data_IF_062973809049
#
_entry.id   IF_062973809049
#
_cell.length_a   1.000
_cell.length_b   1.000
_cell.length_c   1.000
_cell.angle_alpha   90.00
_cell.angle_beta   90.00
_cell.angle_gamma   90.00
#
_symmetry.space_group_name_H-M   'P 1'
#
loop_
_entity.id
_entity.type
_entity.pdbx_description
1 polymer ?
#
# COMPACT_ATOMS: atom_id res chain seq x y z
N UNK A 1 9.04 -0.30 -30.00
CA UNK A 1 10.54 -0.24 -28.77
C UNK A 1 10.52 0.83 -27.96
N UNK A 2 10.47 0.52 -26.81
CA UNK A 2 10.26 1.42 -25.40
C UNK A 2 11.62 2.06 -25.53
N UNK A 3 11.97 2.62 -25.82
CA UNK A 3 13.68 3.11 -25.93
C UNK A 3 14.16 2.77 -24.85
N UNK A 4 14.51 1.86 -24.53
CA UNK A 4 14.91 1.43 -23.36
C UNK A 4 14.37 2.06 -21.75
N UNK A 5 13.15 1.76 -21.96
CA UNK A 5 12.36 2.25 -20.64
C UNK A 5 11.89 1.40 -20.05
N UNK A 6 11.84 0.99 -18.69
CA UNK A 6 11.29 -0.18 -18.06
C UNK A 6 9.53 -0.29 -18.22
N UNK A 7 9.40 0.76 -17.39
CA UNK A 7 7.81 0.94 -17.72
C UNK A 7 7.11 1.53 -18.71
N UNK A 8 7.16 2.99 -18.52
CA UNK A 8 6.17 4.18 -19.75
C UNK A 8 7.64 4.86 -20.34
N UNK A 9 7.40 4.89 -21.75
CA UNK A 9 8.01 5.84 -22.49
C UNK A 9 7.07 7.00 -22.61
N UNK A 10 7.55 8.21 -22.60
CA UNK A 10 6.67 9.33 -22.84
C UNK A 10 7.47 10.79 -23.72
N UNK A 11 6.88 11.28 -24.52
CA UNK A 11 7.40 12.55 -25.05
C UNK A 11 7.43 13.77 -25.02
N UNK A 12 8.33 14.04 -24.08
CA UNK A 12 8.35 15.23 -23.25
C UNK A 12 9.18 16.17 -24.01
N UNK A 13 8.56 17.39 -24.90
CA UNK A 13 8.95 18.16 -26.08
C UNK A 13 9.74 17.68 -26.45
N UNK A 14 9.52 16.71 -27.40
CA UNK A 14 10.25 16.21 -28.66
C UNK A 14 11.69 15.02 -28.45
N UNK A 15 11.70 14.89 -26.95
CA UNK A 15 12.44 14.33 -26.41
C UNK A 15 11.51 12.72 -25.72
N UNK A 16 12.11 11.65 -26.02
CA UNK A 16 11.65 10.40 -25.27
C UNK A 16 12.31 10.34 -24.11
N UNK A 17 11.19 10.33 -22.90
CA UNK A 17 11.73 10.38 -21.89
C UNK A 17 11.06 8.98 -21.07
N UNK A 18 11.83 8.22 -19.77
CA UNK A 18 11.16 7.30 -19.36
C UNK A 18 10.05 7.93 -17.94
N UNK A 19 8.96 7.47 -18.00
CA UNK A 19 8.38 7.71 -16.71
C UNK A 19 7.80 6.27 -15.87
N UNK A 20 7.80 6.42 -14.46
CA UNK A 20 7.67 5.17 -13.77
C UNK A 20 5.67 5.36 -13.53
N UNK A 21 4.92 3.98 -12.83
CA UNK A 21 4.37 4.19 -12.59
C UNK A 21 3.74 4.43 -11.14
N UNK A 22 2.72 4.99 -10.73
CA UNK A 22 2.46 5.28 -9.39
C UNK A 22 3.17 4.44 -8.48
N UNK A 23 3.88 4.80 -7.35
CA UNK A 23 4.58 3.48 -6.24
C UNK A 23 5.92 3.57 -6.40
N UNK A 24 6.36 4.27 -7.82
CA UNK A 24 7.61 4.18 -8.46
C UNK A 24 8.49 5.45 -8.67
N UNK A 25 9.67 5.68 -8.17
CA UNK A 25 10.47 6.37 -8.78
C UNK A 25 11.49 6.25 -10.01
N UNK A 26 11.81 7.28 -10.13
CA UNK A 26 12.81 6.97 -11.48
C UNK A 26 14.35 6.00 -10.92
N UNK A 27 14.62 5.97 -11.42
CA UNK A 27 16.28 5.44 -11.24
C UNK A 27 17.50 6.57 -12.05
N UNK A 28 18.56 6.45 -11.28
CA UNK A 28 19.49 7.50 -11.51
C UNK A 28 20.05 7.23 -13.25
N UNK A 29 19.64 6.30 -13.61
CA UNK A 29 20.05 5.73 -15.15
C UNK A 29 18.85 6.58 -15.83
N UNK A 30 17.83 6.88 -15.51
CA UNK A 30 16.67 7.44 -16.08
C UNK A 30 15.67 6.52 -16.92
N UNK A 31 15.85 5.42 -17.04
CA UNK A 31 15.45 3.87 -17.92
C UNK A 31 14.46 3.39 -16.89
N UNK A 32 15.15 2.86 -15.46
CA UNK A 32 14.63 2.28 -14.61
C UNK A 32 13.68 2.52 -13.48
N UNK A 33 12.82 1.88 -12.99
CA UNK A 33 11.56 2.36 -12.00
C UNK A 33 12.08 1.53 -10.85
N UNK A 34 12.28 2.14 -9.49
CA UNK A 34 12.37 1.99 -7.84
C UNK A 34 11.34 2.09 -7.87
N UNK A 35 10.41 0.87 -7.03
CA UNK A 35 9.59 0.57 -6.19
C UNK A 35 10.27 1.69 -5.07
N UNK A 36 8.72 2.31 -4.39
CA UNK A 36 9.07 3.62 -3.39
C UNK A 36 8.26 2.98 -2.41
N UNK A 37 9.72 2.83 -0.93
CA UNK A 37 8.90 1.79 0.09
C UNK A 37 8.43 2.81 0.80
N UNK A 38 7.01 3.02 0.74
CA UNK A 38 6.07 4.05 1.38
C UNK A 38 6.45 3.33 3.21
N UNK A 39 6.57 2.57 3.56
CA UNK A 39 6.78 2.07 4.47
C UNK A 39 7.79 2.67 5.41
N UNK A 40 9.02 3.32 5.13
CA UNK A 40 10.08 3.88 5.08
C UNK A 40 9.73 5.19 5.41
N UNK A 41 9.37 5.55 3.51
CA UNK A 41 9.21 7.06 3.75
C UNK A 41 8.33 7.54 4.50
N UNK A 42 7.10 6.72 4.76
CA UNK A 42 5.85 7.28 5.62
C UNK A 42 5.88 7.00 6.95
N UNK A 43 7.09 6.96 7.84
CA UNK A 43 6.98 6.81 9.34
C UNK A 43 6.25 5.25 9.46
N UNK A 44 5.96 4.31 8.79
CA UNK A 44 5.54 2.88 8.46
C UNK A 44 4.31 2.97 7.63
N UNK A 45 4.00 3.63 6.90
CA UNK A 45 3.05 3.93 5.94
C UNK A 45 1.43 4.61 6.52
N UNK A 46 1.46 4.71 7.98
CA UNK A 46 0.29 5.41 9.06
C UNK A 46 0.07 4.26 9.31
N UNK A 47 0.17 3.24 9.06
CA UNK A 47 -0.60 1.67 9.82
C UNK A 47 -0.10 1.47 11.12
N UNK A 48 -1.32 1.04 11.58
CA UNK A 48 -1.23 1.17 12.97
C UNK A 48 -0.59 -0.06 13.54
N UNK A 49 -0.15 -0.74 13.24
CA UNK A 49 0.12 -2.10 13.76
C UNK A 49 1.25 -2.02 12.54
N UNK A 50 1.48 -3.24 11.69
CA UNK A 50 2.59 -3.30 10.68
C UNK A 50 2.78 -2.73 9.11
N UNK A 51 3.54 -2.29 8.84
CA UNK A 51 3.64 -2.16 7.28
C UNK A 51 4.22 -3.42 6.47
N UNK A 52 3.62 -3.49 5.46
CA UNK A 52 4.58 -4.51 4.64
C UNK A 52 4.38 -3.82 3.10
N UNK A 53 5.59 -3.55 2.69
CA UNK A 53 6.01 -2.72 1.34
C UNK A 53 5.76 -3.87 0.34
N UNK A 54 4.82 -3.25 -0.65
CA UNK A 54 4.74 -4.11 -1.62
C UNK A 54 4.82 -3.82 -2.95
N UNK A 55 5.51 -4.17 -3.88
CA UNK A 55 5.66 -3.43 -5.82
C UNK A 55 4.89 -2.92 -5.94
N UNK A 56 5.31 -1.67 -6.11
CA UNK A 56 3.75 -0.34 -6.57
C UNK A 56 2.99 0.09 -5.76
N UNK A 57 3.00 -0.25 -3.94
CA UNK A 57 2.39 0.19 -3.01
C UNK A 57 2.72 -0.29 -1.99
N UNK A 58 2.24 -0.18 -0.58
CA UNK A 58 2.44 -0.78 0.14
C UNK A 58 1.05 -0.97 0.83
N UNK A 59 0.71 -2.49 2.15
CA UNK A 59 -0.14 -2.11 2.60
C UNK A 59 0.32 -2.37 4.26
N UNK A 60 -1.12 -2.05 5.49
CA UNK A 60 -1.31 -2.56 6.76
C UNK A 60 -1.41 -3.98 7.15
N UNK A 61 -0.37 -4.64 7.74
CA UNK A 61 -1.03 -5.81 8.50
C UNK A 61 -1.24 -5.92 10.10
N UNK A 62 -2.18 -5.86 10.43
CA UNK A 62 -2.73 -6.28 11.87
C UNK A 62 -2.15 -7.31 12.36
N UNK A 63 -1.76 -7.46 13.74
CA UNK A 63 -0.96 -8.54 14.43
C UNK A 63 -2.14 -9.36 14.46
N UNK A 64 -1.72 -10.64 15.35
CA UNK A 64 -2.89 -11.72 15.19
C UNK A 64 -4.18 -11.19 16.77
N UNK A 65 -4.93 -11.51 16.39
CA UNK A 65 -6.23 -11.17 17.26
C UNK A 65 -6.74 -9.84 16.53
N UNK A 66 -6.45 -9.39 15.65
CA UNK A 66 -6.89 -8.33 14.94
C UNK A 66 -7.16 -8.05 13.42
N UNK A 67 -8.21 -7.39 12.85
CA UNK A 67 -8.74 -7.09 11.50
C UNK A 67 -7.98 -5.88 11.27
N UNK A 68 -7.86 -5.50 9.60
CA UNK A 68 -7.52 -4.27 9.14
C UNK A 68 -8.91 -3.75 9.19
N UNK A 69 -9.27 -2.62 9.43
CA UNK A 69 -10.10 -1.54 9.11
C UNK A 69 -10.44 -1.56 7.86
N UNK A 70 -11.81 -0.97 7.85
CA UNK A 70 -12.06 -0.94 6.00
C UNK A 70 -11.04 0.53 5.37
N UNK A 71 -10.47 1.22 6.86
CA UNK A 71 -9.64 2.27 6.08
C UNK A 71 -8.25 1.90 5.30
N UNK A 72 -8.26 0.69 5.70
CA UNK A 72 -6.60 0.23 5.58
C UNK A 72 -5.77 0.38 6.03
N UNK A 73 -5.73 1.18 7.55
CA UNK A 73 -4.84 1.50 8.00
C UNK A 73 -4.94 1.12 9.65
N UNK A 74 -5.91 1.00 10.00
CA UNK A 74 -6.23 0.95 11.63
C UNK A 74 -6.65 -0.47 12.01
N UNK A 75 -6.44 -0.99 12.86
CA UNK A 75 -6.61 -2.30 13.04
C UNK A 75 -7.43 -2.43 14.34
N UNK A 76 -8.83 -2.84 13.79
CA UNK A 76 -9.53 -3.66 14.99
C UNK A 76 -9.42 -4.56 15.79
N UNK A 77 -10.24 -4.74 16.62
CA UNK A 77 -9.91 -6.26 17.49
C UNK A 77 -10.86 -7.17 16.42
N UNK A 78 -10.41 -8.33 16.19
CA UNK A 78 -10.98 -9.33 15.84
C UNK A 78 -11.90 -9.89 16.76
N UNK A 79 -13.12 -9.34 16.71
CA UNK A 79 -14.02 -9.28 17.72
C UNK A 79 -14.41 -11.27 16.53
N UNK A 80 -13.95 -12.19 17.98
CA UNK A 80 -15.22 -12.87 17.27
C UNK A 80 -16.41 -12.88 17.31
N UNK A 81 -17.10 -12.92 16.64
CA UNK A 81 -18.46 -12.76 16.27
C UNK A 81 -19.28 -12.79 17.56
N UNK A 82 -20.60 -12.26 17.64
CA UNK A 82 -21.18 -11.95 19.11
C UNK A 82 -20.82 -12.24 20.03
N UNK A 83 -19.25 -12.38 20.56
CA UNK A 83 -18.55 -13.36 21.61
C UNK A 83 -18.42 -11.97 22.85
N UNK A 84 -18.20 -10.94 21.71
CA UNK A 84 -17.78 -9.81 22.63
C UNK A 84 -19.38 -8.53 22.53
N UNK A 85 -19.91 -8.16 23.46
CA UNK A 85 -20.69 -7.10 23.38
C UNK A 85 -21.71 -7.50 22.10
N UNK A 86 -21.96 -8.53 22.13
CA UNK A 86 -22.57 -9.46 20.87
C UNK A 86 -22.77 -8.73 19.75
N UNK A 87 -21.43 -8.50 19.05
CA UNK A 87 -20.91 -7.88 18.00
C UNK A 87 -21.09 -6.50 18.04
N UNK A 88 -22.14 -5.51 19.15
CA UNK A 88 -22.25 -4.19 18.83
C UNK A 88 -24.27 -4.14 18.44
N UNK A 89 -24.76 -5.52 18.32
CA UNK A 89 -26.13 -5.16 17.88
C UNK A 89 -26.84 -5.00 19.37
N UNK A 90 -27.71 -4.50 19.19
CA UNK A 90 -29.37 -4.54 20.45
C UNK A 90 -30.05 -5.89 20.70
N UNK A 91 -29.27 -6.84 19.59
CA UNK A 91 -30.39 -8.18 19.55
C UNK A 91 -29.43 -9.09 19.99
N UNK A 92 -29.47 -10.31 20.32
CA UNK A 92 -29.10 -11.50 20.17
C UNK A 92 -28.19 -11.41 18.96
N UNK A 93 -26.70 -11.89 18.37
CA UNK A 93 -25.99 -12.09 17.50
C UNK A 93 -26.22 -13.62 17.14
N UNK A 94 -26.77 -14.15 15.83
CA UNK A 94 -27.10 -15.05 15.20
C UNK A 94 -26.25 -15.79 14.01
#
# INVERSE_FOLDING_TARGET
NKAGCEQHCINDNGRAVCQCFPGYHLAVDRKSCIDIDECTVMNGGGCEHECVNVYGSYRCRCKPGYKLADDGRSCDLKLEGCKLGNGGCQHDCY
#
